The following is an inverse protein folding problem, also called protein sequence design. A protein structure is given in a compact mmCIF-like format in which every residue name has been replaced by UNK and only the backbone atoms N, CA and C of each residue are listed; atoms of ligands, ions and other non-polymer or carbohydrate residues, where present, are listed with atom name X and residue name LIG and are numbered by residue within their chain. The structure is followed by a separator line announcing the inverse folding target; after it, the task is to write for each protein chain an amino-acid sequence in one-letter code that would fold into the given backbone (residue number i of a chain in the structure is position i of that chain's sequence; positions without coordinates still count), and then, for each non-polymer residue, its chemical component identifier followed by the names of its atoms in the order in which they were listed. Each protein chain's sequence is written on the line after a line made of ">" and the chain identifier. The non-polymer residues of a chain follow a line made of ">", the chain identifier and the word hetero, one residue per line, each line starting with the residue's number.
data_IF_183543379482
#
_entry.id   IF_183543379482
#
_cell.length_a   1.000
_cell.length_b   1.000
_cell.length_c   1.000
_cell.angle_alpha   90.00
_cell.angle_beta   90.00
_cell.angle_gamma   90.00
#
_symmetry.space_group_name_H-M   'P 1'
#
loop_
_entity.id
_entity.type
_entity.pdbx_description
1 polymer ?
#
# COMPACT_ATOMS: atom_id res chain seq x y z
N UNK A 1 10.35 17.31 -50.64
CA UNK A 1 10.07 17.69 -49.31
C UNK A 1 8.34 18.50 -49.71
N UNK A 2 7.69 17.88 -48.62
CA UNK A 2 6.08 18.71 -48.57
C UNK A 2 5.71 17.72 -47.26
N UNK A 3 6.15 17.77 -46.63
CA UNK A 3 5.53 17.14 -44.86
C UNK A 3 3.94 17.50 -45.12
N UNK A 4 3.01 16.48 -45.10
CA UNK A 4 1.81 16.51 -44.60
C UNK A 4 1.28 15.47 -43.39
N UNK A 5 1.38 15.62 -42.59
CA UNK A 5 1.46 15.04 -41.21
C UNK A 5 0.13 14.09 -41.23
N UNK A 6 0.47 13.16 -41.42
CA UNK A 6 -0.76 12.04 -41.06
C UNK A 6 -0.94 11.90 -39.48
N UNK A 7 -2.04 12.94 -38.73
CA UNK A 7 -1.93 12.75 -37.16
C UNK A 7 -2.86 11.40 -37.38
N UNK A 8 -2.52 10.40 -37.22
CA UNK A 8 -2.45 9.57 -36.49
C UNK A 8 -2.67 9.54 -35.12
N UNK A 9 -3.02 9.87 -34.18
CA UNK A 9 -3.22 9.83 -32.71
C UNK A 9 -3.30 8.88 -32.25
N UNK A 10 -2.05 7.46 -32.40
CA UNK A 10 -1.84 6.56 -32.14
C UNK A 10 -1.43 6.74 -30.43
N UNK A 11 -2.48 7.21 -29.55
CA UNK A 11 -2.17 6.72 -27.79
C UNK A 11 -1.52 5.68 -27.78
N UNK A 12 0.03 5.75 -28.00
CA UNK A 12 0.66 4.73 -26.87
C UNK A 12 0.44 5.08 -25.88
N UNK A 13 -0.95 4.12 -25.23
CA UNK A 13 -1.12 4.21 -23.91
C UNK A 13 0.03 3.39 -23.59
N UNK A 14 1.26 4.08 -22.91
CA UNK A 14 2.24 3.25 -22.52
C UNK A 14 1.57 2.73 -20.76
N UNK A 15 0.78 1.35 -21.29
CA UNK A 15 0.41 0.77 -19.88
C UNK A 15 1.46 0.62 -19.55
N UNK A 16 2.14 1.22 -18.80
CA UNK A 16 3.48 1.06 -17.59
C UNK A 16 2.73 0.21 -16.46
N UNK A 17 2.54 -1.23 -16.68
CA UNK A 17 2.15 -2.15 -15.73
C UNK A 17 3.10 -1.95 -14.75
N UNK A 18 3.25 -1.23 -13.42
CA UNK A 18 3.26 -1.21 -12.28
C UNK A 18 2.93 -2.78 -11.49
N UNK A 19 4.12 -3.93 -12.19
CA UNK A 19 4.22 -5.27 -11.82
C UNK A 19 4.94 -5.36 -10.53
N UNK A 20 4.40 -5.62 -9.36
CA UNK A 20 5.14 -6.29 -7.92
C UNK A 20 5.56 -7.42 -8.55
N UNK A 21 7.32 -7.20 -7.96
CA UNK A 21 8.10 -8.72 -8.39
C UNK A 21 7.50 -9.61 -7.92
N UNK A 22 7.88 -10.83 -8.12
CA UNK A 22 7.58 -12.08 -7.29
C UNK A 22 8.21 -12.16 -5.90
N UNK A 23 9.91 -11.88 -5.92
CA UNK A 23 10.42 -11.66 -4.64
C UNK A 23 9.39 -10.35 -3.20
N UNK A 24 8.48 -9.63 -3.75
CA UNK A 24 8.27 -8.24 -3.40
C UNK A 24 7.04 -8.64 -2.34
N UNK A 25 6.30 -9.70 -4.00
CA UNK A 25 4.94 -10.59 -3.30
C UNK A 25 5.29 -11.34 -2.06
N UNK A 26 6.36 -12.20 -2.24
CA UNK A 26 6.82 -13.24 -1.53
C UNK A 26 7.57 -12.49 -0.12
N UNK A 27 7.95 -11.94 -0.20
CA UNK A 27 8.90 -11.04 1.19
C UNK A 27 7.52 -10.50 1.89
N UNK A 28 6.42 -9.83 1.40
CA UNK A 28 5.22 -8.88 1.77
C UNK A 28 4.18 -10.36 2.65
N UNK A 29 4.20 -12.00 1.98
CA UNK A 29 3.22 -13.23 2.28
C UNK A 29 3.95 -13.62 3.48
N UNK A 30 5.78 -13.43 3.39
CA UNK A 30 6.19 -13.93 4.79
C UNK A 30 5.83 -13.40 6.27
N UNK A 31 6.24 -12.30 5.90
CA UNK A 31 5.83 -11.32 7.02
C UNK A 31 4.40 -11.19 7.15
N UNK A 32 3.62 -11.36 6.36
CA UNK A 32 2.04 -11.43 6.58
C UNK A 32 1.71 -13.10 7.78
N UNK A 33 2.00 -13.57 7.20
CA UNK A 33 2.35 -15.02 7.79
C UNK A 33 3.08 -14.98 9.47
N UNK A 34 4.04 -14.57 9.46
CA UNK A 34 4.70 -14.56 10.37
C UNK A 34 4.11 -13.63 11.84
N UNK A 35 3.28 -12.27 11.17
CA UNK A 35 2.45 -11.46 11.95
C UNK A 35 1.23 -12.35 12.02
N UNK A 36 0.48 -13.37 11.48
CA UNK A 36 -0.90 -13.48 11.77
C UNK A 36 0.12 -14.68 12.89
N UNK A 37 0.60 -15.18 13.42
CA UNK A 37 1.27 -16.19 14.76
C UNK A 37 1.54 -15.07 15.77
N UNK A 38 1.82 -14.24 15.57
CA UNK A 38 2.48 -13.11 16.44
C UNK A 38 0.42 -12.78 17.12
N UNK A 39 -0.20 -12.16 16.43
CA UNK A 39 -1.30 -11.09 16.51
C UNK A 39 -2.49 -12.08 17.09
N UNK A 40 -2.40 -13.42 16.44
CA UNK A 40 -3.49 -14.33 16.32
C UNK A 40 -4.66 -13.38 15.27
N UNK A 41 -4.38 -12.97 14.79
CA UNK A 41 -5.23 -12.32 13.67
C UNK A 41 -5.23 -13.91 11.95
N UNK A 42 -6.27 -13.98 11.93
CA UNK A 42 -7.15 -15.10 10.98
C UNK A 42 -6.48 -14.37 9.45
N UNK A 43 -5.93 -15.54 8.81
CA UNK A 43 -5.83 -15.62 7.04
C UNK A 43 -7.09 -14.77 6.66
N UNK A 44 -8.54 -15.14 6.81
CA UNK A 44 -10.04 -15.01 6.10
C UNK A 44 -9.80 -12.98 6.47
N UNK A 45 -9.33 -12.94 7.54
CA UNK A 45 -9.46 -10.66 8.24
C UNK A 45 -8.58 -10.50 6.94
N UNK A 46 -7.32 -10.75 6.34
CA UNK A 46 -6.50 -10.68 5.76
C UNK A 46 -6.76 -10.24 4.26
N UNK A 47 -7.19 -11.31 3.78
CA UNK A 47 -8.27 -11.82 2.83
C UNK A 47 -9.10 -11.21 2.34
N UNK A 48 -10.31 -10.44 3.48
CA UNK A 48 -11.50 -9.68 3.03
C UNK A 48 -10.83 -7.95 2.78
N UNK A 49 -9.87 -7.99 3.41
CA UNK A 49 -9.15 -6.52 3.61
C UNK A 49 -8.60 -5.73 2.39
N UNK A 50 -8.16 -7.22 1.77
CA UNK A 50 -7.61 -7.20 0.09
C UNK A 50 -8.48 -6.95 -1.26
N UNK A 51 -9.48 -7.58 -0.23
CA UNK A 51 -10.96 -7.00 -1.34
C UNK A 51 -11.66 -6.00 -0.84
N UNK A 52 -11.36 -5.24 0.53
CA UNK A 52 -11.87 -3.71 0.24
C UNK A 52 -12.63 -3.72 1.95
N UNK A 53 -12.59 -5.53 2.65
CA UNK A 53 -13.63 -5.33 3.47
C UNK A 53 -12.78 -5.48 4.90
N UNK A 54 -12.42 -4.63 5.73
CA UNK A 54 -11.54 -4.25 6.76
C UNK A 54 -12.30 -4.81 8.31
N UNK A 55 -11.90 -5.72 8.84
CA UNK A 55 -12.39 -6.36 10.12
C UNK A 55 -11.95 -5.15 11.25
N UNK A 56 -13.04 -5.03 11.76
CA UNK A 56 -12.72 -3.57 13.49
C UNK A 56 -12.16 -4.62 14.41
N UNK A 57 -11.97 -5.84 14.02
CA UNK A 57 -11.44 -6.70 15.26
C UNK A 57 -9.95 -6.34 15.65
N UNK A 58 -9.41 -6.03 17.19
CA UNK A 58 -8.14 -5.99 17.57
C UNK A 58 -7.14 -6.41 16.91
N UNK A 59 -7.14 -7.52 16.98
CA UNK A 59 -6.33 -8.62 16.21
C UNK A 59 -5.88 -8.22 14.71
N UNK A 60 -6.85 -7.96 13.93
CA UNK A 60 -6.32 -7.16 12.70
C UNK A 60 -5.60 -6.07 12.63
N UNK A 61 -6.16 -4.93 13.55
CA UNK A 61 -5.76 -3.75 13.54
C UNK A 61 -3.93 -4.10 14.59
N UNK A 62 -3.68 -4.89 14.84
CA UNK A 62 -2.71 -5.26 15.33
C UNK A 62 -2.11 -6.02 14.22
N UNK A 63 -2.21 -6.91 13.27
CA UNK A 63 -2.03 -7.16 12.38
C UNK A 63 -0.89 -6.52 11.34
N UNK A 64 -1.63 -5.17 10.88
CA UNK A 64 -1.53 -4.07 10.25
C UNK A 64 -0.45 -3.30 11.12
N UNK A 65 -0.27 -3.46 12.18
CA UNK A 65 0.90 -2.36 12.53
C UNK A 65 2.17 -3.36 12.83
N UNK A 66 2.30 -4.97 12.77
CA UNK A 66 3.23 -5.83 12.77
C UNK A 66 3.49 -5.75 11.05
N UNK A 67 2.65 -6.16 10.39
CA UNK A 67 3.18 -5.77 8.94
C UNK A 67 4.01 -4.46 8.48
N UNK A 68 3.38 -3.35 9.14
CA UNK A 68 4.12 -2.28 8.83
C UNK A 68 5.68 -2.28 9.18
N UNK A 69 5.90 -2.75 10.20
CA UNK A 69 7.01 -2.59 10.99
C UNK A 69 8.13 -4.07 10.22
N UNK A 70 7.47 -4.95 10.11
CA UNK A 70 8.09 -5.84 9.39
C UNK A 70 9.09 -5.52 7.51
N UNK A 71 7.58 -4.38 7.29
CA UNK A 71 7.71 -4.42 5.82
C UNK A 71 8.94 -3.18 6.17
N UNK A 72 9.21 -2.65 7.07
CA UNK A 72 9.78 -1.13 7.21
C UNK A 72 9.85 -0.02 6.69
N UNK A 73 8.90 0.31 6.81
CA UNK A 73 7.52 1.53 6.62
C UNK A 73 6.97 2.14 7.81
N UNK A 74 7.35 1.57 9.03
CA UNK A 74 6.59 1.80 10.23
C UNK A 74 7.77 1.29 11.28
N UNK A 75 8.38 2.55 12.06
CA UNK A 75 9.12 2.19 12.78
C UNK A 75 8.91 1.52 14.27
N UNK A 76 9.22 1.45 15.40
CA UNK A 76 9.30 0.64 16.75
C UNK A 76 8.04 0.98 17.33
N UNK A 77 7.88 2.56 16.97
CA UNK A 77 6.65 3.07 18.36
C UNK A 77 5.81 3.23 17.05
N UNK A 78 5.33 2.19 15.90
CA UNK A 78 3.96 2.63 15.44
C UNK A 78 3.91 3.79 14.32
N UNK A 79 5.01 4.56 13.98
CA UNK A 79 4.54 5.70 12.67
C UNK A 79 5.38 5.36 11.70
N UNK A 80 4.70 6.29 10.89
CA UNK A 80 5.29 6.21 9.29
C UNK A 80 6.55 6.78 9.67
N UNK A 81 7.69 5.58 9.03
CA UNK A 81 8.48 6.11 8.07
C UNK A 81 8.44 6.66 6.69
N UNK A 82 8.23 7.78 6.14
CA UNK A 82 7.79 8.33 5.17
C UNK A 82 8.67 8.20 4.12
N UNK A 83 9.57 8.32 4.11
CA UNK A 83 10.42 8.04 2.80
C UNK A 83 10.28 6.39 2.38
N UNK A 84 10.49 5.68 3.75
CA UNK A 84 10.34 4.08 3.46
C UNK A 84 8.90 3.68 2.79
N UNK A 85 7.89 4.31 3.53
CA UNK A 85 6.12 4.35 2.91
C UNK A 85 6.22 4.81 1.68
N UNK A 86 7.14 5.71 1.49
CA UNK A 86 6.86 6.53 -0.24
C UNK A 86 7.53 5.32 -1.28
N UNK A 87 9.03 5.19 -0.85
CA UNK A 87 9.32 4.09 -1.62
C UNK A 87 8.37 3.03 -2.31
N UNK A 88 7.38 2.21 -1.23
CA UNK A 88 6.70 1.28 -1.32
C UNK A 88 5.14 1.42 -2.16
N UNK A 89 4.81 2.64 -1.66
CA UNK A 89 3.61 3.46 -2.53
C UNK A 89 4.28 3.21 -4.14
N UNK A 90 5.15 4.13 -4.38
CA UNK A 90 6.13 4.04 -5.63
C UNK A 90 6.19 2.78 -6.15
N UNK A 91 6.15 1.36 -5.56
CA UNK A 91 6.33 0.47 -6.15
C UNK A 91 4.57 0.09 -7.00
N UNK A 92 3.61 0.63 -6.72
CA UNK A 92 2.20 0.48 -7.20
C UNK A 92 2.42 1.45 -7.95
N UNK A 93 2.49 3.08 -7.67
CA UNK A 93 2.35 4.43 -8.20
C UNK A 93 3.44 5.28 -8.80
N UNK A 94 3.75 4.80 -10.26
CA UNK A 94 4.60 5.35 -10.51
C UNK A 94 4.89 6.81 -11.00
N UNK A 95 4.35 7.15 -10.19
CA UNK A 95 4.32 9.17 -10.32
C UNK A 95 5.00 9.55 -8.59
N UNK A 96 5.82 10.55 -8.91
CA UNK A 96 6.11 10.69 -7.50
C UNK A 96 5.05 12.05 -6.65
N UNK A 97 4.73 12.57 -7.66
CA UNK A 97 3.74 13.88 -6.89
C UNK A 97 2.40 13.14 -6.31
N UNK A 98 1.76 12.23 -7.32
CA UNK A 98 0.73 11.08 -6.75
C UNK A 98 0.98 10.47 -5.26
N UNK A 99 2.17 10.00 -5.36
CA UNK A 99 2.77 9.08 -4.58
C UNK A 99 2.52 10.22 -2.80
N UNK A 100 3.33 11.11 -2.85
CA UNK A 100 3.33 12.22 -1.75
C UNK A 100 1.78 12.45 -1.64
N UNK A 101 1.16 12.66 -2.64
CA UNK A 101 -0.06 13.31 -2.35
C UNK A 101 -1.18 12.17 -1.45
N UNK A 102 -0.99 11.34 -1.44
CA UNK A 102 -1.57 9.69 -1.44
C UNK A 102 -0.99 9.63 -0.15
N UNK A 103 0.34 10.29 0.79
CA UNK A 103 1.04 9.71 1.98
C UNK A 103 0.77 11.20 3.51
N UNK A 104 0.34 12.16 1.86
CA UNK A 104 0.33 13.39 3.19
C UNK A 104 -1.14 13.11 3.70
N UNK A 105 -2.55 12.59 2.09
CA UNK A 105 -3.89 12.27 2.92
C UNK A 105 -4.10 11.20 3.62
N UNK A 106 -3.58 10.33 3.34
CA UNK A 106 -3.35 8.95 4.24
C UNK A 106 -2.77 9.01 5.67
N UNK A 107 -1.32 9.26 5.75
CA UNK A 107 -0.29 8.76 6.89
C UNK A 107 -1.11 9.61 8.28
N UNK A 108 -1.96 9.78 8.24
CA UNK A 108 -2.12 11.08 9.68
C UNK A 108 -2.17 10.10 10.72
N UNK A 109 -1.47 10.31 11.56
CA UNK A 109 -1.13 10.21 12.93
C UNK A 109 -2.64 9.60 13.87
N UNK A 110 -3.38 9.33 14.46
CA UNK A 110 -4.54 8.77 15.16
C UNK A 110 -3.98 8.62 16.71
N UNK A 111 -5.11 8.15 17.22
CA UNK A 111 -4.86 8.14 19.14
C UNK A 111 -3.89 7.14 19.62
N UNK A 112 -4.12 5.79 18.35
CA UNK A 112 -2.82 4.82 18.54
C UNK A 112 -2.61 4.07 17.14
N UNK A 113 -1.37 3.69 17.35
CA UNK A 113 -0.82 3.06 15.92
C UNK A 113 -1.33 2.36 15.53
N UNK A 114 -2.68 1.43 16.10
CA UNK A 114 -3.31 0.72 15.80
C UNK A 114 -4.84 1.03 14.85
N UNK A 115 -4.90 2.33 15.58
CA UNK A 115 -6.11 2.69 14.92
C UNK A 115 -5.58 3.87 13.43
N UNK A 116 -4.06 4.61 13.62
CA UNK A 116 -3.35 4.95 13.06
C UNK A 116 -3.49 3.59 11.58
N UNK A 117 -2.92 3.00 11.89
CA UNK A 117 -2.52 1.75 10.64
C UNK A 117 -3.97 1.14 10.18
N UNK A 118 -4.93 1.05 10.85
CA UNK A 118 -6.44 0.59 9.98
C UNK A 118 -6.97 2.01 9.06
N UNK A 119 -6.68 3.03 10.03
CA UNK A 119 -7.51 4.57 9.69
C UNK A 119 -6.41 4.63 7.87
N UNK A 120 -5.20 4.17 8.16
CA UNK A 120 -4.23 4.66 6.87
C UNK A 120 -5.08 3.55 5.78
N UNK A 121 -4.79 2.09 6.35
CA UNK A 121 -4.94 1.25 5.36
C UNK A 121 -5.53 1.40 4.52
N UNK A 122 -7.28 1.74 5.02
CA UNK A 122 -8.00 2.12 4.15
C UNK A 122 -8.46 2.77 3.68
N UNK A 123 -7.50 3.99 4.05
CA UNK A 123 -7.53 5.17 3.36
C UNK A 123 -6.33 4.79 1.78
N UNK A 124 -5.26 4.35 2.31
CA UNK A 124 -4.35 4.09 0.83
C UNK A 124 -5.28 3.16 -0.04
N UNK A 125 -6.05 2.08 0.32
CA UNK A 125 -6.82 0.64 -0.60
C UNK A 125 -7.77 2.12 -1.35
N UNK A 126 -8.40 3.12 -0.92
CA UNK A 126 -9.07 3.32 -1.37
C UNK A 126 -8.49 4.46 -2.38
N UNK A 127 -6.87 5.09 -2.25
CA UNK A 127 -6.79 6.43 -3.27
C UNK A 127 -6.18 5.28 -4.27
N UNK A 128 -5.70 4.48 -3.75
CA UNK A 128 -4.74 3.24 -5.07
C UNK A 128 -6.15 2.31 -5.92
N UNK A 129 -7.52 2.25 -5.65
CA UNK A 129 -8.42 1.57 -6.58
C UNK A 129 -8.29 2.85 -7.53
N UNK A 130 -8.14 3.80 -7.31
CA UNK A 130 -8.75 4.80 -8.25
C UNK A 130 -7.11 5.29 -8.85
N UNK A 131 -6.48 5.18 -8.60
CA UNK A 131 -5.44 4.87 -10.20
C UNK A 131 -5.18 4.05 -11.04
#
# INVERSE_FOLDING_TARGET
>A
MKIVLVFSLSILAAVVKTEITPEQHQEMMDISQACLAETGATHDMVMKALAGNFSDDPKFKEQLVCVGKGAGFLDEEGKYIREELKKKIMVLVDDEAKADGIIEKCADEKATPQETAFESTKCFFKEMREI
#
